data_IF_314689118360
#
_entry.id   IF_314689118360
#
_cell.length_a   1.000
_cell.length_b   1.000
_cell.length_c   1.000
_cell.angle_alpha   90.00
_cell.angle_beta   90.00
_cell.angle_gamma   90.00
#
_symmetry.space_group_name_H-M   'P 1'
#
loop_
_entity.id
_entity.type
_entity.pdbx_description
1 polymer ?
#
# COMPACT_ATOMS: atom_id res chain seq x y z
N UNK A 1 -16.07 -3.45 -35.54
CA UNK A 1 -17.15 -4.82 -34.71
C UNK A 1 -16.76 -6.07 -34.57
N UNK A 2 -15.47 -6.58 -33.68
CA UNK A 2 -15.03 -7.75 -33.68
C UNK A 2 -15.82 -8.33 -32.91
N UNK A 3 -16.81 -9.39 -33.57
CA UNK A 3 -17.59 -9.95 -32.57
C UNK A 3 -16.68 -11.19 -31.89
N UNK A 4 -17.00 -10.75 -29.93
CA UNK A 4 -16.09 -11.63 -29.59
C UNK A 4 -15.57 -10.54 -28.33
N UNK A 5 -15.75 -9.54 -28.67
CA UNK A 5 -14.60 -8.92 -27.10
C UNK A 5 -15.54 -8.85 -26.15
N UNK A 6 -16.87 -8.43 -26.17
CA UNK A 6 -17.59 -8.72 -24.74
C UNK A 6 -17.42 -10.26 -23.88
N UNK A 7 -16.90 -11.03 -24.39
CA UNK A 7 -16.56 -12.49 -23.80
C UNK A 7 -15.36 -12.38 -23.20
N UNK A 8 -14.72 -11.41 -24.53
CA UNK A 8 -13.09 -12.39 -23.76
C UNK A 8 -12.59 -11.34 -22.25
N UNK A 9 -13.35 -10.33 -21.90
CA UNK A 9 -13.22 -9.12 -20.55
C UNK A 9 -14.17 -9.25 -19.97
N UNK A 10 -15.05 -10.12 -19.53
CA UNK A 10 -15.79 -10.67 -18.56
C UNK A 10 -15.01 -11.81 -17.64
N UNK A 11 -14.34 -10.96 -16.60
CA UNK A 11 -13.50 -11.29 -15.23
C UNK A 11 -14.67 -11.80 -14.30
N UNK A 12 -15.37 -13.39 -13.80
CA UNK A 12 -16.61 -13.74 -13.59
C UNK A 12 -16.23 -12.94 -11.70
N UNK A 13 -15.25 -12.58 -11.44
CA UNK A 13 -14.94 -11.38 -10.05
C UNK A 13 -14.90 -10.15 -10.41
N UNK A 14 -14.85 -9.39 -11.77
CA UNK A 14 -14.76 -7.75 -11.60
C UNK A 14 -15.95 -7.93 -12.92
N UNK A 15 -16.67 -6.57 -12.46
CA UNK A 15 -17.28 -5.61 -13.53
C UNK A 15 -16.98 -4.99 -14.62
N UNK A 16 -15.40 -4.94 -14.36
CA UNK A 16 -14.31 -4.13 -15.49
C UNK A 16 -13.35 -5.04 -16.36
N UNK A 17 -13.25 -4.63 -17.52
CA UNK A 17 -12.30 -5.10 -18.17
C UNK A 17 -10.97 -5.68 -17.71
N UNK A 18 -10.09 -6.04 -18.03
CA UNK A 18 -8.75 -6.45 -17.65
C UNK A 18 -7.66 -5.16 -18.69
N UNK A 19 -7.27 -4.50 -17.51
CA UNK A 19 -6.25 -3.69 -17.73
C UNK A 19 -4.88 -4.20 -18.76
N UNK A 20 -4.52 -3.54 -19.62
CA UNK A 20 -3.49 -3.77 -20.83
C UNK A 20 -2.53 -4.56 -20.16
N UNK A 21 -1.86 -3.87 -19.11
CA UNK A 21 -0.92 -4.73 -17.72
C UNK A 21 -0.88 -5.91 -17.64
N UNK A 22 -2.13 -6.02 -16.91
CA UNK A 22 -2.71 -7.69 -16.77
C UNK A 22 -2.61 -8.69 -17.73
N UNK A 23 -3.36 -8.05 -18.89
CA UNK A 23 -3.59 -8.88 -19.96
C UNK A 23 -1.90 -9.25 -20.46
N UNK A 24 -0.67 -7.90 -20.38
CA UNK A 24 0.47 -8.28 -20.78
C UNK A 24 1.06 -9.46 -19.93
N UNK A 25 0.69 -9.50 -18.45
CA UNK A 25 1.22 -10.09 -17.27
C UNK A 25 1.00 -11.70 -17.51
N UNK A 26 -0.39 -11.39 -17.95
CA UNK A 26 -1.06 -13.31 -18.35
C UNK A 26 -0.24 -13.64 -19.29
N UNK A 27 -0.02 -12.92 -20.45
CA UNK A 27 0.54 -13.17 -21.74
C UNK A 27 2.39 -13.99 -21.27
N UNK A 28 3.15 -13.07 -20.41
CA UNK A 28 4.36 -13.32 -20.27
C UNK A 28 3.99 -14.90 -19.10
N UNK A 29 2.81 -15.21 -18.26
CA UNK A 29 2.89 -16.45 -17.24
C UNK A 29 2.11 -17.50 -18.50
N UNK A 30 2.11 -17.39 -19.44
CA UNK A 30 1.40 -18.03 -20.42
C UNK A 30 2.73 -18.51 -21.53
N UNK A 31 3.71 -17.73 -21.53
CA UNK A 31 5.19 -17.68 -22.28
C UNK A 31 6.43 -18.53 -21.51
N UNK A 32 6.03 -18.29 -20.19
CA UNK A 32 6.66 -19.05 -19.34
C UNK A 32 6.57 -20.28 -18.93
N UNK A 33 5.19 -20.54 -19.04
CA UNK A 33 4.71 -21.74 -19.18
C UNK A 33 5.08 -23.13 -20.41
N UNK A 34 4.14 -22.27 -21.01
CA UNK A 34 4.92 -22.94 -22.52
C UNK A 34 6.40 -23.13 -22.80
N UNK A 35 7.34 -22.29 -22.09
CA UNK A 35 9.05 -22.75 -22.36
C UNK A 35 9.40 -23.50 -21.10
N UNK A 36 8.90 -23.85 -20.01
CA UNK A 36 9.50 -25.03 -18.95
C UNK A 36 8.74 -26.39 -19.51
N UNK A 37 7.82 -26.59 -20.70
CA UNK A 37 7.23 -27.54 -21.39
C UNK A 37 7.42 -28.13 -21.79
N UNK A 38 9.05 -27.14 -22.89
CA UNK A 38 9.54 -27.71 -23.97
C UNK A 38 8.49 -27.02 -25.33
N UNK A 39 7.44 -25.78 -25.10
CA UNK A 39 6.91 -25.77 -26.10
C UNK A 39 7.79 -24.50 -26.54
N UNK A 40 7.43 -23.51 -28.04
CA UNK A 40 7.90 -22.37 -28.18
C UNK A 40 6.41 -21.66 -28.27
N UNK A 41 5.93 -20.25 -27.92
CA UNK A 41 4.92 -19.39 -27.62
C UNK A 41 5.45 -18.20 -28.43
N UNK A 42 5.03 -18.08 -30.03
CA UNK A 42 5.74 -16.81 -30.55
C UNK A 42 4.79 -15.27 -30.28
N UNK A 43 5.64 -14.71 -29.12
CA UNK A 43 4.75 -13.61 -28.53
C UNK A 43 5.04 -12.43 -30.02
N UNK A 44 5.81 -12.67 -30.78
CA UNK A 44 5.83 -11.49 -31.98
C UNK A 44 5.95 -12.07 -33.47
N UNK A 45 4.71 -12.98 -32.89
CA UNK A 45 3.46 -13.48 -34.11
C UNK A 45 2.82 -12.03 -34.29
N UNK A 46 2.38 -11.52 -35.73
CA UNK A 46 1.78 -10.51 -36.12
C UNK A 46 0.35 -9.97 -35.34
N UNK A 47 -0.01 -11.46 -35.20
CA UNK A 47 -1.63 -11.16 -34.55
C UNK A 47 -1.54 -11.09 -33.35
N UNK A 48 -0.78 -11.51 -32.12
CA UNK A 48 -0.65 -11.66 -31.15
C UNK A 48 -0.31 -9.91 -30.93
N UNK A 49 0.64 -9.55 -31.41
CA UNK A 49 1.25 -8.48 -30.89
C UNK A 49 0.69 -7.35 -31.48
N UNK A 50 0.03 -7.00 -32.71
CA UNK A 50 -0.81 -6.26 -32.56
C UNK A 50 -2.46 -6.21 -31.79
N UNK A 51 -2.96 -7.10 -31.89
CA UNK A 51 -3.87 -7.36 -30.65
C UNK A 51 -3.61 -6.79 -29.23
N UNK A 52 -2.18 -6.80 -28.94
CA UNK A 52 -1.88 -5.97 -28.06
C UNK A 52 -1.44 -4.80 -28.08
N UNK A 53 -1.20 -4.16 -28.73
CA UNK A 53 -0.71 -2.70 -29.65
C UNK A 53 -2.32 -2.03 -29.59
N UNK A 54 -3.15 -2.74 -30.05
CA UNK A 54 -4.54 -2.33 -30.09
C UNK A 54 -5.11 -1.77 -28.57
N UNK A 55 -4.92 -2.85 -27.95
CA UNK A 55 -5.60 -3.34 -25.92
C UNK A 55 -4.70 -2.23 -25.51
N UNK A 56 -3.54 -1.56 -25.26
CA UNK A 56 -2.86 -0.41 -24.77
C UNK A 56 -2.90 0.48 -25.39
N UNK A 57 -3.19 1.19 -26.59
CA UNK A 57 -3.58 2.14 -27.66
C UNK A 57 -5.02 2.31 -27.16
N UNK A 58 -5.75 1.28 -27.04
CA UNK A 58 -7.44 1.71 -26.53
C UNK A 58 -7.00 2.42 -24.92
N UNK A 59 -6.49 1.56 -24.37
CA UNK A 59 -6.20 1.96 -22.76
C UNK A 59 -5.76 3.59 -22.51
N UNK A 60 -4.65 3.81 -23.13
CA UNK A 60 -4.17 5.12 -23.35
C UNK A 60 -4.98 6.11 -23.73
N UNK A 61 -6.02 5.81 -24.96
CA UNK A 61 -7.44 7.20 -24.94
C UNK A 61 -8.41 7.31 -23.98
N UNK A 62 -8.18 6.20 -23.30
CA UNK A 62 -9.41 5.95 -22.26
C UNK A 62 -8.36 6.37 -21.08
N UNK A 63 -7.34 6.97 -20.81
CA UNK A 63 -7.27 7.44 -19.31
C UNK A 63 -7.53 8.31 -18.96
N UNK A 64 -8.44 7.70 -17.60
CA UNK A 64 -8.13 9.24 -16.89
C UNK A 64 -7.11 9.67 -16.34
N UNK A 65 -6.91 10.59 -16.10
CA UNK A 65 -5.58 11.54 -15.90
C UNK A 65 -4.68 10.51 -14.83
N UNK A 66 -3.39 10.81 -15.16
CA UNK A 66 -2.07 10.32 -13.77
C UNK A 66 -2.50 10.68 -12.50
N UNK A 67 -2.54 10.07 -11.40
CA UNK A 67 -2.98 10.47 -10.27
C UNK A 67 -1.70 11.87 -9.83
N UNK A 68 -2.48 13.05 -9.62
CA UNK A 68 -2.06 13.93 -9.20
C UNK A 68 -0.50 13.43 -8.03
N UNK A 69 0.70 13.90 -7.80
CA UNK A 69 1.51 14.32 -6.74
C UNK A 69 0.88 14.62 -5.55
N UNK A 70 1.28 14.22 -4.18
CA UNK A 70 1.33 14.46 -3.50
C UNK A 70 2.03 15.32 -2.48
N UNK A 71 1.84 16.47 -2.12
CA UNK A 71 2.19 17.52 -1.68
C UNK A 71 2.54 17.84 -0.24
N UNK A 72 3.22 18.44 0.47
CA UNK A 72 3.19 19.12 1.90
C UNK A 72 2.24 19.10 2.37
N UNK A 73 1.68 20.51 1.75
CA UNK A 73 0.53 20.98 1.61
C UNK A 73 -1.03 20.40 1.64
N UNK A 74 -0.53 19.11 0.97
CA UNK A 74 -1.90 18.54 0.61
C UNK A 74 -2.32 17.35 1.85
N UNK A 75 -0.95 17.20 2.51
CA UNK A 75 -0.95 16.21 3.52
C UNK A 75 -1.33 17.22 4.98
N UNK A 76 -1.08 18.81 5.04
CA UNK A 76 -1.12 19.63 6.00
C UNK A 76 -3.12 19.78 5.78
N UNK A 77 -3.89 19.93 4.92
CA UNK A 77 -5.16 19.85 4.49
C UNK A 77 -5.17 18.22 4.89
N UNK A 78 -5.01 17.01 4.91
CA UNK A 78 -6.02 16.10 5.57
C UNK A 78 -5.60 16.05 6.66
N UNK A 79 -4.42 16.34 7.15
CA UNK A 79 -4.42 15.97 8.66
C UNK A 79 -5.22 17.07 9.17
N UNK A 80 -5.87 18.27 8.83
CA UNK A 80 -6.35 19.32 9.28
C UNK A 80 -7.93 19.06 9.36
N UNK A 81 -8.11 17.81 8.45
CA UNK A 81 -9.36 17.53 7.85
C UNK A 81 -10.17 16.55 8.87
N UNK A 82 -9.14 15.63 9.72
CA UNK A 82 -9.22 14.67 11.24
C UNK A 82 -9.51 15.61 11.89
N UNK A 83 -10.63 15.32 12.70
CA UNK A 83 -10.99 15.81 13.92
C UNK A 83 -10.07 15.69 15.10
N UNK A 84 -9.78 17.15 15.82
CA UNK A 84 -8.47 16.97 17.34
C UNK A 84 -9.16 16.57 18.15
N UNK A 85 -9.99 15.03 18.16
CA UNK A 85 -10.31 14.25 19.40
C UNK A 85 -9.51 13.24 19.62
N UNK A 86 -9.07 13.50 21.04
CA UNK A 86 -8.00 12.82 21.64
C UNK A 86 -8.79 11.28 21.77
N UNK A 87 -9.91 11.46 22.47
CA UNK A 87 -10.21 10.21 22.44
C UNK A 87 -11.01 9.15 21.73
N UNK A 88 -10.74 9.58 20.15
CA UNK A 88 -10.98 8.81 19.21
C UNK A 88 -9.81 8.29 18.84
N UNK A 89 -9.53 7.23 18.78
CA UNK A 89 -8.22 6.33 18.53
C UNK A 89 -7.68 6.21 17.45
N UNK A 90 -9.18 6.14 16.52
CA UNK A 90 -8.94 6.15 14.81
C UNK A 90 -8.19 7.36 14.42
N UNK A 91 -8.19 8.80 14.89
CA UNK A 91 -8.31 9.99 14.68
C UNK A 91 -6.64 9.87 14.94
N UNK A 92 -6.21 9.96 16.19
CA UNK A 92 -4.88 9.79 16.38
C UNK A 92 -3.97 8.51 15.45
N UNK A 93 -4.43 7.55 15.43
CA UNK A 93 -4.25 6.34 14.57
C UNK A 93 -3.82 7.08 13.54
N UNK A 94 -4.99 7.66 12.39
CA UNK A 94 -4.99 8.17 11.04
C UNK A 94 -3.82 8.99 10.94
N UNK A 95 -3.74 10.01 12.05
CA UNK A 95 -2.93 11.39 11.94
C UNK A 95 -1.24 10.76 11.54
N UNK A 96 -1.33 9.80 12.76
CA UNK A 96 0.02 9.52 12.77
C UNK A 96 0.40 8.08 11.81
N UNK A 97 -0.46 7.58 11.07
CA UNK A 97 -0.16 6.58 9.96
C UNK A 97 0.08 7.77 8.63
N UNK A 98 -0.54 8.69 8.32
CA UNK A 98 -0.10 9.58 6.99
C UNK A 98 0.53 9.79 7.08
N UNK A 99 0.78 10.58 8.19
CA UNK A 99 2.30 11.52 8.37
C UNK A 99 3.57 10.63 8.17
N UNK A 100 3.51 9.12 8.63
CA UNK A 100 4.70 8.33 8.77
C UNK A 100 5.11 7.80 7.15
N UNK A 101 3.18 7.25 6.89
CA UNK A 101 3.68 7.19 5.30
C UNK A 101 3.98 8.08 4.76
N UNK A 102 3.98 9.73 4.62
CA UNK A 102 4.22 10.58 3.70
C UNK A 102 5.89 10.88 3.99
N UNK A 103 6.31 11.09 5.01
CA UNK A 103 7.89 11.25 5.39
C UNK A 103 9.33 9.45 5.10
N UNK A 104 8.31 8.37 5.11
CA UNK A 104 8.94 7.76 5.29
C UNK A 104 9.08 6.96 3.87
N UNK A 105 8.09 7.62 2.49
CA UNK A 105 7.46 7.03 1.24
C UNK A 105 8.07 5.56 1.36
N UNK A 106 7.75 4.77 2.36
CA UNK A 106 7.48 3.35 2.29
C UNK A 106 6.51 3.08 1.32
N UNK A 107 6.20 1.65 0.82
CA UNK A 107 5.20 1.31 0.28
C UNK A 107 4.11 0.98 1.36
N UNK A 108 2.85 0.42 1.36
CA UNK A 108 1.51 0.46 1.97
C UNK A 108 1.94 -1.04 2.99
N UNK A 109 2.65 -1.98 2.32
CA UNK A 109 3.12 -3.06 2.89
C UNK A 109 4.03 -3.31 3.85
N UNK A 110 5.08 -2.20 3.14
CA UNK A 110 6.03 -1.84 4.17
C UNK A 110 5.42 -0.93 5.48
N UNK A 111 5.00 0.21 5.52
CA UNK A 111 4.21 0.47 6.35
C UNK A 111 3.36 0.02 7.61
N UNK A 112 2.67 -1.05 6.74
CA UNK A 112 1.60 -1.79 7.75
C UNK A 112 2.38 -2.91 8.34
N UNK A 113 3.80 -3.24 7.87
CA UNK A 113 4.59 -4.17 8.25
C UNK A 113 5.21 -3.72 9.60
N UNK A 114 5.18 -2.04 10.14
CA UNK A 114 6.17 -1.61 11.00
C UNK A 114 5.85 -1.96 11.98
N UNK A 115 7.37 -2.27 12.88
CA UNK A 115 6.71 -2.80 14.68
C UNK A 115 7.64 -2.03 15.04
N UNK A 116 7.31 -2.31 16.81
CA UNK A 116 7.73 -1.34 17.50
C UNK A 116 9.34 -1.80 17.68
N UNK A 117 9.74 -2.53 17.74
CA UNK A 117 11.10 -3.47 17.52
C UNK A 117 12.09 -2.87 16.57
N UNK A 118 10.98 -1.93 15.10
CA UNK A 118 12.34 -1.41 14.29
C UNK A 118 12.12 -0.19 14.58
N UNK A 119 12.29 0.65 15.46
CA UNK A 119 11.97 1.41 15.84
C UNK A 119 13.53 1.83 16.48
N UNK A 120 14.10 2.93 16.38
CA UNK A 120 15.36 3.20 17.13
C UNK A 120 15.51 4.64 17.28
N UNK A 121 15.51 5.04 17.98
CA UNK A 121 14.70 6.73 18.94
C UNK A 121 16.22 7.49 18.87
N UNK A 122 16.31 8.84 18.39
CA UNK A 122 17.58 9.21 18.43
C UNK A 122 17.10 10.82 18.46
N UNK A 123 17.73 11.73 18.42
CA UNK A 123 17.56 12.96 19.29
C UNK A 123 16.62 13.68 17.92
N UNK A 124 17.25 13.53 17.13
CA UNK A 124 17.01 14.24 15.76
C UNK A 124 15.63 13.73 14.91
N UNK A 125 15.26 12.68 15.15
CA UNK A 125 14.08 11.71 14.87
C UNK A 125 14.23 9.85 14.70
N UNK A 126 13.83 9.53 14.25
CA UNK A 126 13.63 7.74 14.18
C UNK A 126 13.74 7.23 13.81
N UNK A 127 15.18 6.52 13.57
CA UNK A 127 15.25 5.44 12.29
C UNK A 127 14.40 4.69 12.20
N UNK A 128 14.02 3.62 11.31
CA UNK A 128 13.27 2.68 11.21
C UNK A 128 13.34 1.68 10.33
N UNK A 129 14.16 0.44 10.76
CA UNK A 129 14.18 -1.02 9.99
C UNK A 129 13.18 -0.88 9.14
N UNK A 130 13.22 -1.51 7.97
CA UNK A 130 12.70 -2.30 6.76
C UNK A 130 13.17 -3.46 6.06
N UNK A 131 12.83 -4.59 7.55
CA UNK A 131 13.63 -5.73 6.65
C UNK A 131 13.20 -6.55 5.93
N UNK A 132 12.06 -6.10 5.03
CA UNK A 132 11.73 -6.74 3.92
C UNK A 132 11.06 -6.10 2.99
N UNK A 133 11.68 -5.68 1.25
CA UNK A 133 10.82 -4.97 0.53
C UNK A 133 11.34 -6.09 -0.39
N UNK A 134 10.04 -6.01 -1.04
CA UNK A 134 9.10 -6.57 -2.47
C UNK A 134 10.80 -6.16 -3.60
N UNK A 135 11.58 -5.61 -3.63
CA UNK A 135 12.88 -5.18 -4.18
C UNK A 135 13.96 -5.48 -4.15
N UNK A 136 14.12 -6.10 -2.37
CA UNK A 136 15.63 -6.37 -1.57
C UNK A 136 15.24 -7.53 -1.61
N UNK A 137 15.89 -8.12 -2.84
CA UNK A 137 16.61 -9.74 -3.39
C UNK A 137 17.45 -10.48 -2.68
N UNK A 138 18.33 -9.60 -1.84
CA UNK A 138 19.45 -10.53 -0.69
C UNK A 138 19.15 -10.30 0.33
N UNK A 139 17.53 -9.78 1.16
CA UNK A 139 17.17 -9.76 2.08
C UNK A 139 17.96 -8.74 3.30
N UNK A 140 18.71 -8.05 3.26
CA UNK A 140 19.35 -7.16 3.99
C UNK A 140 18.96 -6.07 4.88
N UNK A 141 17.36 -5.79 3.80
CA UNK A 141 16.25 -4.48 4.65
C UNK A 141 17.01 -2.92 4.80
N UNK A 142 15.94 -2.29 4.90
CA UNK A 142 16.84 -1.28 4.46
C UNK A 142 16.35 0.27 6.19
N UNK A 143 17.36 0.96 6.10
CA UNK A 143 16.94 2.20 7.40
C UNK A 143 16.22 3.37 6.41
N UNK A 144 15.11 3.76 6.92
CA UNK A 144 14.36 4.76 6.71
C UNK A 144 14.87 5.70 7.66
N UNK A 145 14.63 7.76 8.20
CA UNK A 145 14.51 8.42 8.63
C UNK A 145 13.54 8.96 9.10
N UNK A 146 13.05 8.98 10.00
CA UNK A 146 11.46 10.06 10.03
C UNK A 146 12.14 11.10 11.34
N UNK A 147 12.46 12.26 10.29
CA UNK A 147 12.44 13.41 10.46
C UNK A 147 11.54 14.05 11.73
N UNK A 148 12.55 14.41 13.21
CA UNK A 148 11.84 15.30 14.19
C UNK A 148 11.75 16.72 13.91
N UNK A 149 10.20 17.19 13.67
CA UNK A 149 9.92 18.81 12.97
C UNK A 149 9.79 19.36 14.30
N UNK A 150 9.45 20.61 14.25
CA UNK A 150 9.21 21.67 15.47
C UNK A 150 7.48 21.79 14.83
N UNK A 151 7.27 21.61 13.93
CA UNK A 151 5.33 21.64 13.68
C UNK A 151 4.58 20.72 14.02
N UNK A 152 3.45 21.42 13.94
CA UNK A 152 2.44 20.35 14.27
C UNK A 152 2.10 19.04 13.59
N UNK A 153 2.43 18.94 12.68
CA UNK A 153 2.95 17.81 11.10
C UNK A 153 3.93 16.81 11.19
N UNK A 154 4.55 16.96 12.82
CA UNK A 154 5.90 15.75 12.75
C UNK A 154 5.40 14.94 13.19
N UNK A 155 6.13 13.87 12.16
CA UNK A 155 5.60 12.32 12.18
C UNK A 155 6.02 11.92 13.25
N UNK A 156 7.24 12.11 14.27
CA UNK A 156 7.65 11.34 15.46
C UNK A 156 6.90 11.79 16.62
N UNK A 157 6.12 12.92 16.51
CA UNK A 157 5.30 13.82 17.94
C UNK A 157 4.06 12.41 17.50
N UNK A 158 3.23 12.61 16.17
CA UNK A 158 2.58 11.96 16.23
C UNK A 158 2.51 10.27 16.46
N UNK A 159 3.63 9.60 15.98
CA UNK A 159 3.97 8.24 15.91
C UNK A 159 4.22 8.34 17.48
N UNK A 160 4.82 9.03 18.64
CA UNK A 160 5.29 8.96 19.98
C UNK A 160 3.71 9.10 20.92
N UNK A 161 2.86 9.88 20.61
CA UNK A 161 1.41 10.02 20.96
C UNK A 161 0.58 9.01 20.51
N UNK A 162 0.86 8.09 19.28
CA UNK A 162 0.03 6.92 18.99
C UNK A 162 0.74 5.98 20.26
N UNK A 163 1.89 5.93 19.94
CA UNK A 163 2.48 4.65 20.58
C UNK A 163 2.19 4.50 22.38
N UNK A 164 2.02 5.75 23.18
CA UNK A 164 1.56 6.26 24.24
C UNK A 164 0.03 6.22 24.48
N UNK A 165 -0.49 6.26 23.32
CA UNK A 165 -1.94 5.92 23.74
C UNK A 165 -2.52 4.87 23.92
N UNK A 166 -2.02 4.07 22.46
CA UNK A 166 -2.17 3.04 22.48
C UNK A 166 -1.17 1.82 22.86
N UNK A 167 -0.76 2.16 24.24
CA UNK A 167 0.23 1.45 25.24
C UNK A 167 0.87 0.36 24.18
N UNK A 168 1.92 0.99 23.27
CA UNK A 168 2.37 -0.04 22.08
C UNK A 168 4.06 -0.16 22.68
N UNK A 169 4.57 -1.06 23.32
CA UNK A 169 5.77 -1.27 23.78
C UNK A 169 6.16 -2.55 22.71
N UNK A 170 5.76 -3.06 21.95
CA UNK A 170 5.61 -5.09 21.04
C UNK A 170 5.16 -4.65 20.04
N UNK A 171 5.86 -5.51 18.95
CA UNK A 171 4.70 -5.70 17.71
C UNK A 171 4.26 -4.89 16.98
N UNK A 172 3.41 -4.79 16.55
CA UNK A 172 2.73 -4.22 15.35
C UNK A 172 2.43 -2.61 15.75
N UNK A 173 2.84 -1.31 14.74
CA UNK A 173 2.66 -0.17 14.69
C UNK A 173 1.08 -0.01 15.07
N UNK A 174 0.92 -0.18 13.88
CA UNK A 174 -0.81 -0.02 13.65
C UNK A 174 -1.56 -0.88 13.79
N UNK A 175 -2.61 -0.78 14.97
CA UNK A 175 -3.51 -2.10 15.04
C UNK A 175 -4.67 -1.66 14.32
N UNK A 176 -6.00 -2.71 14.08
CA UNK A 176 -7.37 -2.29 13.81
C UNK A 176 -8.00 -1.69 15.24
N UNK A 177 -9.18 -0.48 14.48
CA UNK A 177 -9.92 -0.08 15.68
C UNK A 177 -10.86 -0.26 15.58
N UNK A 178 -12.18 -1.38 16.42
CA UNK A 178 -13.58 -1.55 16.16
C UNK A 178 -14.55 0.08 16.11
N UNK A 179 -15.66 -0.69 15.76
CA UNK A 179 -16.63 0.60 15.61
C UNK A 179 -16.95 1.16 17.11
N UNK A 180 -16.46 0.44 18.15
CA UNK A 180 -16.66 1.06 19.73
C UNK A 180 -15.04 1.99 20.10
N UNK A 181 -14.52 2.11 19.58
CA UNK A 181 -13.23 3.09 19.67
C UNK A 181 -12.37 2.33 20.21
N UNK A 182 -12.35 0.61 20.29
CA UNK A 182 -11.33 -0.09 20.86
C UNK A 182 -10.04 -0.83 20.20
N UNK A 183 -9.14 -0.90 20.38
CA UNK A 183 -8.05 -1.01 19.60
C UNK A 183 -7.68 -2.78 20.12
N UNK A 184 -7.68 -3.24 18.33
CA UNK A 184 -8.03 -4.57 18.67
C UNK A 184 -6.39 -5.08 18.54
N UNK A 185 -5.74 -5.45 19.78
CA UNK A 185 -4.48 -6.11 20.10
C UNK A 185 -3.87 -7.38 19.97
N UNK A 186 -4.79 -7.71 20.20
CA UNK A 186 -5.01 -9.62 20.35
C UNK A 186 -5.63 -10.33 19.21
N UNK A 187 -6.10 -10.01 18.41
CA UNK A 187 -6.84 -10.48 16.79
C UNK A 187 -5.71 -11.16 16.54
N UNK A 188 -5.55 -12.43 16.17
CA UNK A 188 -4.90 -13.60 15.48
C UNK A 188 -6.10 -13.66 14.29
N UNK A 189 -4.83 -13.56 13.06
CA UNK A 189 -5.20 -15.07 11.74
C UNK A 189 -5.33 -16.25 12.44
N UNK A 190 -6.10 -16.67 11.58
CA UNK A 190 -5.89 -18.05 11.19
C UNK A 190 -5.01 -18.91 11.31
N UNK A 191 -3.74 -18.12 11.28
CA UNK A 191 -2.35 -18.90 11.69
C UNK A 191 -1.85 -18.81 13.13
N UNK A 192 -2.88 -17.49 14.07
CA UNK A 192 -2.17 -17.54 14.94
C UNK A 192 -1.14 -16.37 14.93
N UNK A 193 -1.17 -15.42 14.14
CA UNK A 193 -0.03 -14.36 13.96
C UNK A 193 -1.02 -13.05 14.11
N UNK A 194 -0.17 -12.41 15.06
CA UNK A 194 -0.60 -11.00 15.53
C UNK A 194 -0.84 -10.27 14.32
N UNK A 195 -2.47 -9.79 13.85
CA UNK A 195 -2.74 -8.95 12.84
C UNK A 195 -2.39 -7.85 12.81
N UNK A 196 -1.53 -7.17 12.06
CA UNK A 196 -1.75 -5.38 11.64
C UNK A 196 -2.42 -4.78 11.33
N UNK A 197 -3.23 -3.29 10.98
CA UNK A 197 -3.82 -2.94 10.39
C UNK A 197 -3.80 -3.57 9.10
N UNK A 198 -4.66 -4.08 8.37
CA UNK A 198 -4.86 -4.94 7.27
C UNK A 198 -4.67 -3.55 5.77
N UNK A 199 -4.52 -4.12 4.97
CA UNK A 199 -4.40 -2.95 3.35
C UNK A 199 -6.03 -2.43 3.32
N UNK A 200 -6.88 -3.31 3.46
CA UNK A 200 -8.23 -2.57 2.84
C UNK A 200 -8.90 -1.52 3.99
N UNK A 201 -8.35 -1.87 5.13
CA UNK A 201 -8.32 -0.95 6.28
C UNK A 201 -7.82 0.39 5.78
N UNK A 202 -6.56 0.05 5.49
CA UNK A 202 -5.83 1.53 5.43
C UNK A 202 -6.51 2.45 3.79
N UNK A 203 -6.96 1.66 3.02
CA UNK A 203 -7.39 2.36 1.58
C UNK A 203 -8.71 2.93 2.30
N UNK A 204 -9.55 2.59 2.97
CA UNK A 204 -10.17 2.98 3.52
C UNK A 204 -10.10 4.67 4.47
N UNK A 205 -9.10 4.35 5.22
CA UNK A 205 -8.63 5.85 5.88
C UNK A 205 -8.45 6.89 5.25
N UNK A 206 -7.57 6.22 3.79
CA UNK A 206 -6.95 7.74 2.73
C UNK A 206 -8.25 8.33 2.09
N UNK A 207 -9.45 7.53 2.16
CA UNK A 207 -10.53 7.50 1.22
C UNK A 207 -11.98 8.56 2.01
N UNK A 208 -11.36 8.79 3.50
CA UNK A 208 -12.46 9.73 4.00
C UNK A 208 -12.07 11.21 3.80
#
# INVERSE_FOLDING_TARGET
NIPGREKLNNNPYSSSPYKASTIQRILASITYKYRINGFQFDRKNPNVAETISAIVRDEKNNKSGQAKELLKNDIIKIIDSIPNDEEDYRNIRDKALILIGFYSFCRRSELLGMQFEHLHFANDGIQVLIPFSKTDQTGEGRMIFLPSTDDDYCPVKALNHWLEIAMIAKGPLFYKINKSNTIEKYTMNYKNQKVSLNDSSFVLILKK
#
